data_IF_293506976381
#
_entry.id   IF_293506976381
#
_cell.length_a   1.000
_cell.length_b   1.000
_cell.length_c   1.000
_cell.angle_alpha   90.00
_cell.angle_beta   90.00
_cell.angle_gamma   90.00
#
_symmetry.space_group_name_H-M   'P 1'
#
loop_
_entity.id
_entity.type
_entity.pdbx_description
1 polymer ?
#
# COMPACT_ATOMS: atom_id res chain seq x y z
N UNK A 1 -7.65 12.94 -4.48
CA UNK A 1 -6.68 13.91 -4.48
C UNK A 1 -5.65 14.05 -5.08
N UNK A 2 -4.96 12.60 -5.57
CA UNK A 2 -3.76 12.30 -6.51
C UNK A 2 -2.96 12.47 -5.60
N UNK A 3 -2.99 13.01 -4.52
CA UNK A 3 -1.42 13.74 -3.52
C UNK A 3 -1.60 11.88 -2.25
N UNK A 4 -0.41 11.71 -1.85
CA UNK A 4 -0.02 10.94 -0.89
C UNK A 4 1.67 11.36 -0.47
N UNK A 5 1.23 11.17 0.96
CA UNK A 5 2.39 11.76 1.78
C UNK A 5 3.66 10.52 1.31
N UNK A 6 4.55 10.85 1.23
CA UNK A 6 5.68 9.66 1.50
C UNK A 6 5.74 8.64 1.89
N UNK A 7 5.73 8.79 3.74
CA UNK A 7 5.54 8.32 4.27
C UNK A 7 4.49 7.00 4.44
N UNK A 8 3.33 7.37 3.96
CA UNK A 8 2.09 6.64 3.25
C UNK A 8 2.40 5.72 2.38
N UNK A 9 2.67 6.22 0.85
CA UNK A 9 3.33 5.21 0.38
C UNK A 9 4.42 4.11 0.87
N UNK A 10 4.97 4.24 1.54
CA UNK A 10 5.87 2.92 1.93
C UNK A 10 5.10 1.67 2.68
N UNK A 11 4.16 2.91 3.77
CA UNK A 11 2.93 1.90 4.23
C UNK A 11 1.83 1.15 3.50
N UNK A 12 1.67 2.04 2.64
CA UNK A 12 0.69 0.95 1.51
C UNK A 12 1.40 0.52 0.53
N UNK A 13 2.69 0.68 -0.01
CA UNK A 13 3.57 -0.32 -0.24
C UNK A 13 3.95 -1.41 0.53
N UNK A 14 4.25 -1.67 1.68
CA UNK A 14 4.76 -2.68 2.39
C UNK A 14 3.09 -3.78 2.75
N UNK A 15 2.20 -2.99 2.93
CA UNK A 15 0.40 -3.44 3.03
C UNK A 15 0.15 -4.38 1.97
N UNK A 16 0.62 -3.89 0.26
CA UNK A 16 -0.12 -4.59 -1.02
C UNK A 16 1.05 -5.66 -0.71
N UNK A 17 2.38 -5.77 -0.81
CA UNK A 17 3.21 -6.32 -0.63
C UNK A 17 3.10 -7.95 -0.03
N UNK A 18 3.69 -7.22 1.40
CA UNK A 18 3.81 -7.93 2.67
C UNK A 18 2.59 -8.73 2.70
N UNK A 19 1.75 -7.98 3.57
CA UNK A 19 0.45 -8.61 4.08
C UNK A 19 -0.67 -9.20 3.40
N UNK A 20 -0.94 -8.66 1.42
CA UNK A 20 -1.60 -9.08 0.87
C UNK A 20 -1.35 -10.00 0.13
N UNK A 21 0.34 -9.62 -0.03
CA UNK A 21 0.69 -11.03 -1.27
C UNK A 21 0.99 -10.59 -2.44
N UNK A 22 0.71 -9.70 -2.60
CA UNK A 22 0.17 -9.24 -4.38
C UNK A 22 1.67 -8.59 -5.05
N UNK A 23 1.64 -8.76 -6.29
CA UNK A 23 3.21 -8.31 -6.88
C UNK A 23 3.04 -6.69 -6.94
N UNK A 24 4.70 -6.37 -6.55
CA UNK A 24 4.18 -4.86 -6.48
C UNK A 24 4.25 -3.93 -7.86
N UNK A 25 4.40 -4.56 -9.05
CA UNK A 25 3.82 -4.15 -10.43
C UNK A 25 2.31 -3.50 -10.55
N UNK A 26 1.65 -4.33 -9.51
CA UNK A 26 0.55 -3.86 -9.54
C UNK A 26 -0.12 -2.54 -8.69
N UNK A 27 0.83 -2.50 -7.60
CA UNK A 27 0.82 -1.05 -6.96
C UNK A 27 1.66 -0.20 -7.67
N UNK A 28 2.59 -0.18 -8.76
CA UNK A 28 3.10 0.54 -9.32
C UNK A 28 2.39 1.74 -9.83
N UNK A 29 1.77 0.60 -10.94
CA UNK A 29 1.07 0.68 -11.92
C UNK A 29 -0.73 1.53 -11.81
N UNK A 30 -1.09 1.32 -10.35
CA UNK A 30 -2.40 2.04 -9.47
C UNK A 30 -1.62 3.49 -8.98
N UNK A 31 -0.27 3.84 -8.90
CA UNK A 31 0.45 5.12 -8.25
C UNK A 31 0.54 5.69 -9.42
N UNK A 32 1.24 5.45 -10.72
CA UNK A 32 1.16 5.83 -12.11
C UNK A 32 -0.14 6.57 -12.25
N UNK A 33 -1.46 5.94 -12.38
CA UNK A 33 -2.46 5.81 -12.78
C UNK A 33 -3.45 7.22 -11.93
N UNK A 34 -3.00 6.93 -10.68
CA UNK A 34 -3.74 8.05 -9.56
C UNK A 34 -2.80 9.18 -9.22
N UNK A 35 -1.43 9.09 -9.29
CA UNK A 35 -0.75 10.26 -8.30
C UNK A 35 -0.22 11.55 -9.38
N UNK A 36 -0.54 12.94 -9.44
CA UNK A 36 -0.33 13.59 -9.60
C UNK A 36 1.16 14.17 -9.67
N UNK A 37 1.68 13.71 -8.73
CA UNK A 37 3.27 14.22 -8.72
C UNK A 37 3.83 12.70 -8.99
N UNK A 38 3.51 12.00 -9.92
CA UNK A 38 4.20 10.73 -10.47
C UNK A 38 5.41 10.64 -11.59
N UNK A 39 6.54 10.42 -10.74
CA UNK A 39 7.71 9.82 -11.79
C UNK A 39 8.14 8.56 -11.91
N UNK A 40 8.36 8.30 -13.24
CA UNK A 40 8.15 7.00 -13.29
C UNK A 40 9.75 6.39 -12.75
N UNK A 41 11.25 6.75 -12.42
CA UNK A 41 11.85 6.51 -11.73
C UNK A 41 11.77 6.98 -10.54
N UNK A 42 10.94 7.49 -9.69
CA UNK A 42 11.21 7.18 -8.28
C UNK A 42 9.87 6.02 -7.98
N UNK A 43 9.01 6.25 -8.96
CA UNK A 43 8.09 5.04 -9.00
C UNK A 43 8.58 4.09 -8.78
N UNK A 44 9.19 3.42 -9.50
CA UNK A 44 9.71 2.27 -9.78
C UNK A 44 10.93 1.61 -8.72
N UNK A 45 11.60 2.75 -8.82
CA UNK A 45 12.38 2.59 -7.13
C UNK A 45 12.22 2.35 -5.81
N UNK A 46 11.03 2.67 -5.96
CA UNK A 46 10.00 3.14 -4.23
C UNK A 46 9.57 1.89 -4.31
N UNK A 47 8.91 1.36 -5.42
CA UNK A 47 7.85 -0.28 -5.14
C UNK A 47 8.92 -1.10 -5.12
N UNK A 48 10.49 -1.69 -5.95
CA UNK A 48 11.04 -2.45 -5.85
C UNK A 48 11.86 -2.33 -4.13
N UNK A 49 12.30 -0.88 -4.13
CA UNK A 49 12.40 -0.74 -2.03
C UNK A 49 12.06 -1.72 -1.29
N UNK A 50 10.64 -1.10 -1.45
CA UNK A 50 9.60 -1.40 -0.45
C UNK A 50 9.58 -3.46 -0.83
N UNK A 51 9.07 -3.51 -1.71
CA UNK A 51 8.88 -5.21 -2.05
C UNK A 51 10.11 -5.86 -2.05
N UNK A 52 11.47 -5.17 -1.77
CA UNK A 52 12.43 -6.50 -1.36
C UNK A 52 13.18 -6.61 -2.59
N UNK A 53 13.24 -5.89 -3.45
CA UNK A 53 13.85 -6.00 -4.89
C UNK A 53 14.68 -5.12 -5.22
N UNK A 54 15.43 -5.31 -6.73
CA UNK A 54 16.11 -4.32 -7.00
C UNK A 54 17.73 -3.75 -6.24
N UNK A 55 18.00 -2.62 -6.50
CA UNK A 55 20.16 -2.42 -6.71
C UNK A 55 19.93 -2.05 -4.93
N UNK A 56 18.75 -1.35 -4.40
CA UNK A 56 19.26 -1.10 -3.22
C UNK A 56 17.70 -1.12 -2.13
N UNK A 57 17.35 -2.48 -2.29
CA UNK A 57 16.12 -2.88 -1.83
C UNK A 57 16.29 -2.69 -0.32
N UNK A 58 15.04 -2.62 0.15
CA UNK A 58 14.73 -2.87 1.88
C UNK A 58 15.35 -4.20 2.56
N UNK A 59 15.24 -4.77 3.55
CA UNK A 59 15.30 -5.58 4.44
C UNK A 59 13.98 -6.36 3.98
N UNK A 60 13.72 -7.73 3.54
CA UNK A 60 12.92 -8.34 3.13
C UNK A 60 11.70 -8.24 4.75
N UNK A 61 12.14 -8.70 5.49
CA UNK A 61 11.61 -8.96 6.57
C UNK A 61 11.12 -7.33 7.83
N UNK A 62 11.67 -6.06 6.97
CA UNK A 62 11.10 -4.77 7.31
C UNK A 62 9.65 -4.45 6.32
N UNK A 63 8.95 -5.27 7.72
CA UNK A 63 7.23 -5.21 7.14
C UNK A 63 6.49 -4.03 8.03
N UNK A 64 6.02 -2.51 7.66
CA UNK A 64 5.26 -1.43 8.65
C UNK A 64 4.12 -2.21 9.01
N UNK A 65 3.59 -2.28 10.09
CA UNK A 65 2.47 -2.63 11.12
C UNK A 65 1.44 -1.00 10.35
N UNK A 66 0.01 -0.70 9.78
CA UNK A 66 -0.03 0.31 9.90
C UNK A 66 -0.53 0.87 11.00
N UNK A 67 -0.96 0.54 11.73
CA UNK A 67 -1.59 0.68 13.49
C UNK A 67 0.12 1.51 13.77
N UNK A 68 0.78 1.26 14.58
CA UNK A 68 2.64 1.41 14.88
C UNK A 68 2.37 2.32 13.73
N UNK A 69 2.38 2.62 12.91
CA UNK A 69 2.83 3.42 11.79
C UNK A 69 1.83 4.83 12.31
N UNK A 70 0.57 4.54 12.19
CA UNK A 70 -0.37 5.71 12.48
C UNK A 70 -0.19 6.48 13.83
N UNK A 71 -0.36 5.41 15.15
CA UNK A 71 0.49 5.95 16.88
C UNK A 71 1.58 6.86 16.44
N UNK A 72 2.20 6.57 16.12
CA UNK A 72 3.71 7.15 15.70
C UNK A 72 3.93 8.74 15.01
N UNK A 73 3.23 8.24 13.83
CA UNK A 73 3.39 9.56 13.26
C UNK A 73 1.97 10.10 12.80
N UNK A 74 0.81 10.08 13.58
CA UNK A 74 -0.73 10.62 13.07
C UNK A 74 -1.53 10.19 14.51
N UNK A 75 -0.56 10.82 15.60
CA UNK A 75 -1.26 10.12 17.30
C UNK A 75 -2.46 10.62 17.64
N UNK A 76 -2.62 11.94 17.24
CA UNK A 76 -3.51 12.61 17.36
C UNK A 76 -4.64 12.47 16.12
N UNK A 77 -4.60 11.37 15.48
CA UNK A 77 -5.54 11.21 14.34
C UNK A 77 -5.78 12.35 13.15
N UNK A 78 -5.14 13.92 13.32
CA UNK A 78 -5.21 14.61 12.32
C UNK A 78 -4.93 14.60 11.15
N UNK A 79 -4.87 13.65 10.50
CA UNK A 79 -4.31 13.40 8.83
C UNK A 79 -5.27 12.58 8.49
N UNK A 80 -5.63 11.10 9.36
CA UNK A 80 -6.82 10.48 9.36
C UNK A 80 -8.04 11.27 9.07
N UNK A 81 -8.35 11.69 10.46
CA UNK A 81 -9.54 13.19 9.76
C UNK A 81 -10.04 13.59 8.85
N UNK A 82 -8.85 14.09 8.83
CA UNK A 82 -8.68 14.96 7.18
C UNK A 82 -9.19 14.52 6.02
N UNK A 83 -8.50 12.92 5.83
CA UNK A 83 -8.85 12.12 4.82
C UNK A 83 -9.72 10.86 4.90
N UNK A 84 -10.18 10.72 5.62
CA UNK A 84 -11.59 9.62 5.88
C UNK A 84 -12.87 9.68 6.95
N UNK A 85 -12.61 11.35 7.60
CA UNK A 85 -14.06 11.85 8.24
C UNK A 85 -14.31 12.81 7.50
N UNK A 86 -14.36 12.98 6.35
CA UNK A 86 -15.08 14.17 5.46
C UNK A 86 -15.72 13.23 4.14
N UNK A 87 -17.11 13.70 4.60
CA UNK A 87 -17.73 13.04 3.69
C UNK A 87 -17.74 11.68 2.80
N UNK A 88 -17.73 9.91 3.54
CA UNK A 88 -17.02 9.20 3.07
C UNK A 88 -18.17 8.78 1.37
N UNK A 89 -19.33 9.19 2.03
CA UNK A 89 -19.48 8.93 0.03
C UNK A 89 -19.82 10.19 -0.58
N UNK A 90 -19.72 10.97 -1.01
CA UNK A 90 -19.01 11.62 -1.67
C UNK A 90 -17.47 11.22 -2.09
N UNK A 91 -16.85 11.23 -1.21
CA UNK A 91 -15.56 11.11 -0.89
C UNK A 91 -15.11 9.66 -2.20
N UNK A 92 -15.81 8.99 -1.53
CA UNK A 92 -15.93 7.40 -1.84
C UNK A 92 -15.92 7.30 -3.74
N UNK A 93 -17.20 8.05 -3.87
CA UNK A 93 -17.83 8.23 -5.19
C UNK A 93 -16.84 8.83 -5.90
N UNK A 94 -16.32 10.64 -5.59
CA UNK A 94 -15.29 11.03 -6.27
C UNK A 94 -14.00 10.15 -7.16
N UNK A 95 -13.68 9.43 -5.87
CA UNK A 95 -12.72 8.28 -6.15
C UNK A 95 -12.57 7.41 -6.79
N UNK A 96 -13.94 6.87 -7.10
CA UNK A 96 -14.31 5.41 -8.01
C UNK A 96 -14.71 6.16 -9.22
N UNK A 97 -15.00 7.49 -9.60
CA UNK A 97 -15.33 8.47 -10.76
C UNK A 97 -14.16 8.65 -11.13
N UNK A 98 -12.92 8.74 -10.39
CA UNK A 98 -11.67 9.14 -11.50
C UNK A 98 -11.04 8.10 -11.35
N UNK A 99 -10.67 6.63 -11.31
CA UNK A 99 -10.02 5.71 -11.54
C UNK A 99 -9.80 4.98 -12.54
N UNK A 100 -9.39 4.50 -13.63
CA UNK A 100 -10.04 3.48 -15.08
C UNK A 100 -10.90 3.09 -14.57
N UNK A 101 -11.54 2.55 -15.75
CA UNK A 101 -12.79 1.81 -15.69
C UNK A 101 -12.42 0.29 -15.77
N UNK A 102 -11.38 -0.02 -16.95
CA UNK A 102 -10.52 -0.86 -16.66
C UNK A 102 -10.33 -1.89 -15.98
N UNK A 103 -10.60 -1.01 -14.28
CA UNK A 103 -10.12 -1.48 -13.03
C UNK A 103 -11.05 -2.49 -12.38
N UNK A 104 -12.32 -1.91 -12.89
CA UNK A 104 -13.53 -2.87 -12.71
C UNK A 104 -14.01 -2.58 -10.66
N UNK A 105 -13.46 -1.62 -10.38
CA UNK A 105 -13.67 -1.26 -9.12
C UNK A 105 -14.95 -0.51 -8.78
N UNK A 106 -16.00 -0.59 -7.63
CA UNK A 106 -16.95 0.09 -7.69
C UNK A 106 -17.10 0.55 -6.05
N UNK A 107 -17.82 1.74 -5.73
CA UNK A 107 -18.12 2.21 -4.28
C UNK A 107 -19.34 1.41 -3.36
N UNK A 108 -19.98 0.34 -4.29
CA UNK A 108 -20.55 -0.40 -3.88
C UNK A 108 -20.07 -1.86 -2.89
N UNK A 109 -18.85 -1.82 -2.75
CA UNK A 109 -17.82 -2.70 -2.14
C UNK A 109 -16.74 -2.05 -1.52
N UNK A 110 -17.29 -1.06 -0.40
CA UNK A 110 -16.56 -0.70 0.37
C UNK A 110 -16.46 -1.75 1.98
N UNK A 111 -15.24 -2.41 1.43
CA UNK A 111 -15.00 -3.31 2.92
C UNK A 111 -14.85 -2.26 4.15
N UNK A 112 -15.92 -2.12 4.81
CA UNK A 112 -15.55 -2.08 5.95
C UNK A 112 -14.80 -2.25 7.44
N UNK A 113 -14.11 -3.58 7.04
CA UNK A 113 -13.34 -4.75 8.04
C UNK A 113 -11.97 -5.02 7.42
N UNK A 114 -11.02 -5.01 8.44
CA UNK A 114 -9.63 -5.57 7.73
C UNK A 114 -9.63 -6.85 7.13
N UNK A 115 -8.88 -6.37 5.74
CA UNK A 115 -8.66 -7.73 4.82
C UNK A 115 -8.03 -8.94 5.00
N UNK A 116 -6.98 -8.21 5.68
CA UNK A 116 -6.38 -9.28 6.63
C UNK A 116 -5.74 -9.14 7.91
N UNK A 117 -5.47 -10.12 8.79
CA UNK A 117 -5.16 -10.17 10.19
C UNK A 117 -3.35 -10.08 9.88
N UNK A 118 -3.20 -8.61 10.59
CA UNK A 118 -1.96 -8.08 10.55
C UNK A 118 -0.32 -9.05 11.07
N UNK A 119 -0.70 -9.58 12.24
CA UNK A 119 0.19 -10.43 12.35
C UNK A 119 0.49 -11.80 11.50
N UNK A 120 -0.91 -12.40 11.12
CA UNK A 120 -1.48 -13.51 9.92
C UNK A 120 -0.22 -12.91 9.02
N UNK A 121 -0.67 -11.80 8.56
CA UNK A 121 -0.17 -11.70 7.09
C UNK A 121 1.23 -11.27 6.56
N UNK A 122 2.20 -10.57 8.41
CA UNK A 122 3.44 -10.63 8.45
C UNK A 122 3.80 -11.73 8.55
N UNK A 123 3.15 -12.61 9.15
CA UNK A 123 3.87 -13.97 9.45
C UNK A 123 4.26 -14.65 7.83
N UNK A 124 2.79 -14.80 7.53
CA UNK A 124 2.51 -15.52 5.95
C UNK A 124 4.24 -14.75 4.96
N UNK A 125 3.95 -13.84 4.82
CA UNK A 125 5.37 -13.04 4.34
C UNK A 125 6.37 -13.59 4.32
N UNK A 126 6.59 -13.41 5.51
CA UNK A 126 8.03 -14.18 6.45
C UNK A 126 8.51 -15.63 6.07
N UNK A 127 7.20 -16.64 6.03
CA UNK A 127 7.31 -18.01 5.47
C UNK A 127 7.16 -18.16 4.35
N UNK A 128 6.50 -17.51 3.48
CA UNK A 128 7.17 -17.35 1.68
C UNK A 128 8.29 -16.87 1.92
N UNK A 129 8.89 -15.99 2.28
CA UNK A 129 10.32 -15.34 1.84
C UNK A 129 11.37 -16.72 2.16
N UNK A 130 11.59 -17.78 3.39
CA UNK A 130 12.26 -18.67 3.97
C UNK A 130 11.76 -19.69 2.68
N UNK A 131 11.12 -20.44 2.43
CA UNK A 131 10.55 -20.86 1.14
C UNK A 131 11.39 -20.89 0.12
N UNK A 132 11.19 -19.07 -0.21
CA UNK A 132 12.30 -18.62 -1.39
C UNK A 132 13.43 -18.89 -1.28
N UNK A 133 14.44 -18.45 -0.31
CA UNK A 133 15.50 -18.65 0.20
C UNK A 133 15.92 -20.06 0.20
N UNK A 134 15.33 -21.07 0.60
CA UNK A 134 15.64 -22.55 0.46
C UNK A 134 15.52 -22.62 -1.45
N UNK A 135 14.77 -22.52 -2.02
CA UNK A 135 14.86 -22.99 -3.34
C UNK A 135 16.01 -22.21 -4.37
N UNK A 136 17.00 -21.26 -3.41
CA UNK A 136 18.35 -20.69 -4.10
C UNK A 136 19.26 -21.22 -3.97
N UNK A 137 19.17 -22.09 -2.82
CA UNK A 137 20.39 -23.09 -2.23
C UNK A 137 20.62 -24.33 -3.07
#
# INVERSE_FOLDING_TARGET
TGTMHNRLRMVVGSYLTKHLQIDWRVGLKWFEDCLIDWDPASNAMGWQWIAGCGADAAPYFRIFNPNLQAEKFDSNGQYRKKWLETDKELHAKAFFDAIPVAWKLSADKIIQNEIVDLSQGRKNALDAYAIFKEQQN
#
